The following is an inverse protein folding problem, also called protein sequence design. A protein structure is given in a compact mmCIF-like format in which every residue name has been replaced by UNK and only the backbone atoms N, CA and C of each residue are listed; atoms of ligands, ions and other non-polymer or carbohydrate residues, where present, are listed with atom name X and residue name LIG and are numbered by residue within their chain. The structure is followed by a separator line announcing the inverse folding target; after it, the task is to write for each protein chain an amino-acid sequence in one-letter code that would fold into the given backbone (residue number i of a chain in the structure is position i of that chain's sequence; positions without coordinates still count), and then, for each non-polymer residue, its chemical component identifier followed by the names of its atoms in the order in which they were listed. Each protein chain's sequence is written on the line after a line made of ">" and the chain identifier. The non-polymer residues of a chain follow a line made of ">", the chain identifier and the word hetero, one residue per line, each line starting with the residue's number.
data_IF_144502348256
#
_entry.id   IF_144502348256
#
_cell.length_a   1.000
_cell.length_b   1.000
_cell.length_c   1.000
_cell.angle_alpha   90.00
_cell.angle_beta   90.00
_cell.angle_gamma   90.00
#
_symmetry.space_group_name_H-M   'P 1'
#
loop_
_entity.id
_entity.type
_entity.pdbx_description
1 polymer ?
#
# COMPACT_ATOMS: atom_id res chain seq x y z
N UNK A 1 4.73 -29.96 -14.69
CA UNK A 1 4.43 -28.56 -14.05
C UNK A 1 4.42 -28.22 -13.00
N UNK A 2 3.57 -28.80 -12.16
CA UNK A 2 3.33 -28.84 -10.32
C UNK A 2 5.25 -29.42 -9.83
N UNK A 3 5.60 -30.68 -10.52
CA UNK A 3 7.17 -30.93 -9.80
C UNK A 3 8.02 -29.56 -10.55
N UNK A 4 8.39 -29.14 -11.09
CA UNK A 4 8.73 -27.82 -11.47
C UNK A 4 8.53 -26.87 -10.69
N UNK A 5 7.34 -26.28 -10.30
CA UNK A 5 7.04 -25.45 -9.00
C UNK A 5 7.27 -25.91 -7.60
N UNK A 6 7.17 -27.39 -7.41
CA UNK A 6 7.84 -27.84 -5.99
C UNK A 6 9.16 -27.25 -6.51
N UNK A 7 9.91 -27.63 -7.23
CA UNK A 7 11.44 -27.93 -6.97
C UNK A 7 12.36 -26.02 -6.95
N UNK A 8 11.08 -25.14 -7.43
CA UNK A 8 11.36 -24.18 -7.64
C UNK A 8 11.43 -23.87 -6.24
N UNK A 9 10.19 -23.51 -5.65
CA UNK A 9 9.70 -23.06 -4.12
C UNK A 9 10.32 -23.83 -3.43
N UNK A 10 11.06 -25.04 -3.49
CA UNK A 10 12.39 -25.70 -2.38
C UNK A 10 13.50 -24.94 -2.68
N UNK A 11 14.16 -24.47 -3.32
CA UNK A 11 15.20 -23.50 -4.13
C UNK A 11 14.67 -22.20 -3.20
N UNK A 12 13.72 -21.88 -3.20
CA UNK A 12 13.96 -20.10 -2.61
C UNK A 12 13.18 -20.44 -1.18
N UNK A 13 12.71 -21.28 -0.58
CA UNK A 13 12.35 -21.45 0.61
C UNK A 13 12.94 -22.12 2.23
N UNK A 14 14.19 -22.80 1.36
CA UNK A 14 15.09 -23.44 1.99
C UNK A 14 16.42 -22.94 1.72
N UNK A 15 16.37 -21.91 1.51
CA UNK A 15 17.82 -21.05 1.54
C UNK A 15 17.60 -20.19 2.70
N UNK A 16 18.89 -19.97 3.66
CA UNK A 16 18.93 -19.08 4.66
C UNK A 16 18.41 -17.72 4.91
N UNK A 17 18.77 -17.11 3.35
CA UNK A 17 18.23 -15.85 3.26
C UNK A 17 16.81 -15.85 3.11
N UNK A 18 15.90 -16.80 2.85
CA UNK A 18 14.57 -17.09 2.91
C UNK A 18 13.93 -16.18 4.76
N UNK A 19 14.80 -17.17 6.21
CA UNK A 19 14.30 -16.53 7.47
C UNK A 19 14.98 -15.32 7.22
N UNK A 20 16.15 -15.10 6.56
CA UNK A 20 16.75 -13.74 7.13
C UNK A 20 15.34 -12.54 6.35
N UNK A 21 15.01 -12.99 5.21
CA UNK A 21 13.89 -11.66 4.75
C UNK A 21 12.59 -11.81 5.37
N UNK A 22 12.33 -13.12 6.31
CA UNK A 22 11.25 -12.66 7.21
C UNK A 22 11.57 -12.03 8.45
N UNK A 23 12.88 -12.38 9.32
CA UNK A 23 13.17 -11.48 10.30
C UNK A 23 13.67 -10.13 9.91
N UNK A 24 13.85 -9.67 8.72
CA UNK A 24 13.98 -8.25 8.81
C UNK A 24 12.34 -7.69 8.05
N UNK A 25 11.74 -8.46 7.86
CA UNK A 25 10.37 -7.74 7.58
C UNK A 25 9.84 -7.37 9.09
N UNK A 26 10.05 -8.80 9.86
CA UNK A 26 9.27 -8.75 10.93
C UNK A 26 10.00 -7.36 11.94
N UNK A 27 11.19 -6.80 11.76
CA UNK A 27 12.38 -6.07 12.28
C UNK A 27 11.87 -4.79 12.24
N UNK A 28 11.56 -4.84 10.56
CA UNK A 28 11.00 -3.25 9.54
C UNK A 28 9.50 -2.69 10.26
N UNK A 29 9.16 -3.66 10.53
CA UNK A 29 7.72 -3.18 11.00
C UNK A 29 7.53 -3.15 12.21
N UNK A 30 8.72 -3.90 13.02
CA UNK A 30 8.78 -3.29 14.74
C UNK A 30 9.13 -2.12 14.89
N UNK A 31 10.11 -1.91 14.14
CA UNK A 31 10.94 -0.32 13.91
C UNK A 31 10.26 0.77 13.62
N UNK A 32 9.42 0.61 12.07
CA UNK A 32 8.42 1.63 12.04
C UNK A 32 7.28 1.77 13.12
N UNK A 33 6.83 0.94 13.62
CA UNK A 33 5.62 0.98 15.13
C UNK A 33 6.39 1.32 15.93
N UNK A 34 7.71 1.40 16.06
CA UNK A 34 8.33 2.04 17.49
C UNK A 34 8.78 3.36 17.20
N UNK A 35 9.45 3.50 15.87
CA UNK A 35 8.97 5.33 15.70
C UNK A 35 7.85 5.59 15.24
N UNK A 36 6.74 5.55 15.22
CA UNK A 36 5.26 5.54 15.29
C UNK A 36 4.82 5.84 16.34
N UNK A 37 4.92 5.08 17.55
CA UNK A 37 4.73 5.01 19.18
C UNK A 37 5.76 5.99 19.62
N UNK A 38 6.67 6.33 19.56
CA UNK A 38 7.84 7.62 19.66
C UNK A 38 7.37 8.90 19.17
N UNK A 39 7.13 9.07 18.02
CA UNK A 39 6.86 10.13 17.43
C UNK A 39 5.11 10.48 18.05
N UNK A 40 4.41 9.75 18.59
CA UNK A 40 2.90 9.83 19.14
C UNK A 40 3.14 10.58 20.31
N UNK A 41 4.45 9.91 21.11
CA UNK A 41 4.69 10.15 22.36
C UNK A 41 5.92 11.34 22.58
N UNK A 42 5.97 12.24 21.68
CA UNK A 42 6.39 13.40 21.54
C UNK A 42 5.52 14.34 21.08
N UNK A 43 4.58 14.47 20.40
CA UNK A 43 3.62 15.09 19.83
C UNK A 43 2.25 15.23 21.68
N UNK A 44 2.13 16.16 21.39
CA UNK A 44 0.68 17.02 22.16
C UNK A 44 0.13 17.64 21.18
N UNK A 45 -1.23 17.15 20.55
CA UNK A 45 -1.68 18.42 20.00
C UNK A 45 -1.79 19.79 20.45
N UNK A 46 -1.19 21.00 20.11
CA UNK A 46 -1.53 22.30 20.56
C UNK A 46 -2.83 23.28 19.41
N UNK A 47 -3.16 23.95 20.07
CA UNK A 47 -4.51 24.62 19.42
C UNK A 47 -3.98 26.08 19.96
N UNK A 48 -4.87 27.34 18.82
CA UNK A 48 -4.56 28.47 19.09
C UNK A 48 -5.76 28.79 19.65
N UNK A 49 -5.91 30.00 20.86
CA UNK A 49 -7.40 30.02 21.21
C UNK A 49 -7.07 31.72 21.16
N UNK A 50 -7.78 32.49 20.28
CA UNK A 50 -8.14 33.64 20.27
C UNK A 50 -9.26 34.03 21.30
N UNK A 51 -8.96 35.29 22.55
CA UNK A 51 -10.30 35.45 23.16
C UNK A 51 -11.47 36.50 22.26
N UNK A 52 -12.58 36.29 22.27
CA UNK A 52 -13.56 36.81 21.93
C UNK A 52 -13.18 38.80 22.50
N UNK A 53 -12.85 39.42 21.44
CA UNK A 53 -12.76 41.28 21.29
C UNK A 53 -11.41 41.56 21.95
N UNK A 54 -10.69 40.65 21.62
CA UNK A 54 -8.95 40.63 21.95
C UNK A 54 -8.19 40.89 20.62
N UNK A 55 -7.66 41.89 20.23
CA UNK A 55 -7.06 42.13 19.11
C UNK A 55 -5.68 41.83 19.00
N UNK A 56 -5.21 41.01 20.19
CA UNK A 56 -3.65 40.83 20.44
C UNK A 56 -3.41 39.44 19.74
N UNK A 57 -2.25 39.29 20.04
CA UNK A 57 -2.43 37.46 18.69
C UNK A 57 -2.37 36.37 19.24
N UNK A 58 -2.79 35.42 19.01
CA UNK A 58 -3.38 34.16 19.25
C UNK A 58 -2.64 33.78 20.29
N UNK A 59 -3.12 32.97 21.35
CA UNK A 59 -2.27 31.98 22.57
C UNK A 59 -2.49 31.05 22.24
N UNK A 60 -1.35 30.22 22.13
CA UNK A 60 -1.14 28.51 22.03
C UNK A 60 -1.12 28.02 23.00
N UNK A 61 -1.89 27.32 23.16
CA UNK A 61 -2.31 26.00 24.00
C UNK A 61 -2.22 25.13 24.05
N UNK A 62 -1.70 23.91 24.78
CA UNK A 62 -1.36 22.60 24.62
C UNK A 62 -2.41 21.69 24.92
N UNK A 63 -3.36 20.60 24.69
CA UNK A 63 -4.54 19.28 25.15
C UNK A 63 -3.26 18.60 26.07
N UNK A 64 -3.71 18.75 27.20
CA UNK A 64 -3.40 17.41 28.02
C UNK A 64 -3.27 16.43 27.32
N UNK A 65 -2.84 15.34 27.27
CA UNK A 65 -2.36 14.04 26.65
C UNK A 65 -3.62 12.95 27.50
N UNK A 66 -4.37 11.98 26.93
CA UNK A 66 -5.24 10.97 27.39
C UNK A 66 -6.59 11.87 26.78
N UNK A 67 -6.97 13.20 26.26
CA UNK A 67 -8.00 13.63 25.83
C UNK A 67 -8.20 13.56 24.51
N UNK A 68 -9.15 12.65 23.99
CA UNK A 68 -9.49 12.57 21.94
C UNK A 68 -9.53 13.90 21.87
N UNK A 69 -9.17 13.88 20.42
CA UNK A 69 -9.04 15.42 19.73
C UNK A 69 -9.85 14.80 17.80
N UNK A 70 -10.97 14.79 17.77
CA UNK A 70 -11.86 14.15 16.60
C UNK A 70 -11.67 15.66 15.81
N UNK A 71 -11.83 16.21 16.18
CA UNK A 71 -11.99 17.92 15.04
C UNK A 71 -11.80 18.60 15.23
N UNK A 72 -11.70 19.68 14.77
CA UNK A 72 -11.95 21.20 15.25
C UNK A 72 -12.84 21.90 14.53
N UNK A 73 -13.71 23.02 16.03
CA UNK A 73 -14.20 23.89 15.54
C UNK A 73 -13.96 25.00 14.85
N UNK A 74 -14.93 25.33 14.07
CA UNK A 74 -14.69 26.75 13.09
C UNK A 74 -13.93 27.79 13.79
N UNK A 75 -13.88 27.96 15.26
CA UNK A 75 -13.16 28.85 15.84
C UNK A 75 -11.76 28.15 16.43
N UNK A 76 -11.19 27.38 15.57
CA UNK A 76 -10.25 26.46 16.26
C UNK A 76 -9.70 25.53 17.55
N UNK A 77 -11.05 25.47 18.25
CA UNK A 77 -10.73 24.83 19.05
C UNK A 77 -10.91 23.43 18.73
N UNK A 78 -10.33 22.67 19.75
CA UNK A 78 -10.38 20.99 19.66
C UNK A 78 -11.83 20.39 20.22
N UNK A 79 -12.14 19.50 19.45
CA UNK A 79 -13.32 18.75 19.65
C UNK A 79 -13.22 17.75 20.63
N UNK A 80 -13.63 17.35 21.85
CA UNK A 80 -13.40 16.16 22.51
C UNK A 80 -14.71 15.30 22.85
N UNK A 81 -15.72 15.70 22.34
CA UNK A 81 -16.25 15.17 22.98
C UNK A 81 -17.62 14.42 21.31
N UNK A 82 -17.40 12.81 21.02
CA UNK A 82 -17.64 12.28 19.91
C UNK A 82 -19.09 12.88 19.25
N UNK A 83 -20.10 12.98 20.25
CA UNK A 83 -21.51 13.89 19.81
C UNK A 83 -21.26 15.21 19.33
N UNK A 84 -20.49 15.99 19.65
CA UNK A 84 -19.85 17.51 18.68
C UNK A 84 -19.33 17.08 17.51
N UNK A 85 -18.50 16.12 17.64
CA UNK A 85 -17.43 15.86 16.25
C UNK A 85 -18.75 15.36 15.32
N UNK A 86 -19.63 14.84 15.71
CA UNK A 86 -20.77 14.25 14.45
C UNK A 86 -21.28 15.09 14.07
N UNK A 87 -21.58 16.02 15.13
CA UNK A 87 -22.71 17.28 14.84
C UNK A 87 -22.23 18.00 13.57
N UNK A 88 -20.14 18.23 14.02
CA UNK A 88 -19.90 18.98 13.04
C UNK A 88 -19.85 18.40 11.67
N UNK A 89 -18.91 17.05 11.72
CA UNK A 89 -18.73 16.34 10.42
C UNK A 89 -20.20 15.97 9.79
N UNK A 90 -21.25 16.38 10.16
CA UNK A 90 -22.68 16.74 9.37
C UNK A 90 -22.51 17.84 8.39
N UNK A 91 -22.00 18.92 9.41
CA UNK A 91 -22.60 20.19 9.29
C UNK A 91 -21.28 20.43 8.06
N UNK A 92 -20.40 20.00 8.24
CA UNK A 92 -19.19 19.71 6.81
C UNK A 92 -19.84 19.32 5.66
N UNK A 93 -20.27 18.16 5.89
CA UNK A 93 -20.94 17.50 4.49
C UNK A 93 -21.75 18.09 3.78
N UNK A 94 -23.09 19.18 4.80
CA UNK A 94 -23.72 19.13 4.35
C UNK A 94 -23.43 21.00 3.49
N UNK A 95 -22.23 21.68 4.35
CA UNK A 95 -21.55 22.43 3.58
C UNK A 95 -20.88 22.39 2.03
N UNK A 96 -20.02 20.62 2.21
CA UNK A 96 -19.64 20.60 0.89
C UNK A 96 -20.89 20.01 -0.02
N UNK A 97 -22.03 19.89 0.21
CA UNK A 97 -23.12 19.55 -0.55
C UNK A 97 -23.99 20.88 -1.28
N UNK A 98 -23.67 21.76 -0.57
CA UNK A 98 -23.92 22.97 -1.19
C UNK A 98 -23.04 23.81 -2.08
N UNK A 99 -21.81 23.41 -2.08
CA UNK A 99 -21.14 23.80 -2.86
C UNK A 99 -21.01 23.18 -4.37
N UNK A 100 -20.82 23.87 -5.42
CA UNK A 100 -21.87 23.20 -6.64
C UNK A 100 -20.65 21.84 -6.87
N UNK A 101 -21.59 20.59 -7.42
CA UNK A 101 -20.78 19.06 -7.61
C UNK A 101 -19.81 19.22 -8.29
N UNK A 102 -19.73 20.11 -9.55
CA UNK A 102 -18.69 20.01 -10.67
C UNK A 102 -17.15 20.60 -9.91
N UNK A 103 -17.40 21.28 -9.41
CA UNK A 103 -15.77 21.42 -8.83
C UNK A 103 -14.97 21.00 -8.07
N UNK A 104 -16.03 20.43 -6.83
CA UNK A 104 -15.20 19.56 -5.46
C UNK A 104 -15.56 17.92 -5.19
N UNK A 105 -15.94 17.29 -6.20
CA UNK A 105 -16.83 16.20 -5.58
C UNK A 105 -15.91 14.73 -5.11
N UNK A 106 -14.69 15.04 -4.56
CA UNK A 106 -13.58 14.77 -3.82
C UNK A 106 -14.12 14.96 -2.11
N UNK A 107 -14.04 16.24 -1.87
CA UNK A 107 -14.74 16.43 -0.89
C UNK A 107 -15.82 15.92 -0.07
N UNK A 108 -16.92 16.49 -1.04
CA UNK A 108 -18.14 15.03 -0.25
C UNK A 108 -17.92 14.16 0.55
N UNK A 109 -17.06 13.12 -0.89
CA UNK A 109 -17.11 11.78 -0.24
C UNK A 109 -16.27 11.93 1.20
N UNK A 110 -15.25 13.15 0.98
CA UNK A 110 -14.34 12.71 2.46
C UNK A 110 -15.24 13.23 3.41
N UNK A 111 -16.01 14.06 3.63
CA UNK A 111 -16.60 14.36 4.55
C UNK A 111 -17.60 13.88 4.97
N UNK A 112 -18.91 13.04 4.29
CA UNK A 112 -18.99 11.79 4.25
C UNK A 112 -18.66 10.66 4.77
N UNK A 113 -16.96 10.37 4.81
CA UNK A 113 -16.52 8.98 5.00
C UNK A 113 -15.85 9.58 7.02
N UNK A 114 -15.95 10.56 7.42
CA UNK A 114 -15.14 11.03 8.24
C UNK A 114 -16.54 11.58 8.74
N UNK A 115 -18.11 11.26 8.44
CA UNK A 115 -19.17 11.29 9.32
C UNK A 115 -19.27 9.72 9.76
N UNK A 116 -19.32 9.09 8.83
CA UNK A 116 -19.46 7.60 8.62
C UNK A 116 -18.81 6.82 9.83
N UNK A 117 -17.61 7.39 9.85
CA UNK A 117 -16.16 6.85 10.47
C UNK A 117 -16.75 7.07 12.10
N UNK A 118 -17.20 8.66 12.21
CA UNK A 118 -17.47 8.87 13.94
C UNK A 118 -19.07 8.06 14.04
N UNK A 119 -19.87 8.31 13.45
CA UNK A 119 -20.86 7.18 13.94
C UNK A 119 -21.27 5.89 13.89
N UNK A 120 -20.38 5.24 12.81
CA UNK A 120 -19.72 3.48 13.69
C UNK A 120 -18.86 3.66 14.98
N UNK A 121 -18.55 4.65 15.76
CA UNK A 121 -17.96 4.88 16.87
C UNK A 121 -18.98 4.96 17.78
N UNK A 122 -19.99 6.36 17.75
CA UNK A 122 -20.73 6.33 18.37
C UNK A 122 -22.01 5.40 18.76
N UNK A 123 -22.30 4.52 17.61
CA UNK A 123 -23.14 3.31 17.60
C UNK A 123 -22.69 2.12 18.49
N UNK A 124 -21.42 2.47 18.65
CA UNK A 124 -20.96 1.16 19.39
C UNK A 124 -20.71 1.64 20.96
N UNK A 125 -21.13 2.72 21.44
CA UNK A 125 -20.38 3.44 22.78
C UNK A 125 -19.31 3.78 22.77
N UNK A 126 -18.17 3.59 21.71
CA UNK A 126 -16.46 3.50 21.81
C UNK A 126 -15.36 4.94 21.59
N UNK A 127 -15.22 5.25 22.18
CA UNK A 127 -14.10 6.33 22.24
C UNK A 127 -13.24 6.16 20.85
N UNK A 128 -12.64 6.81 19.53
CA UNK A 128 -12.03 6.32 18.95
C UNK A 128 -10.32 6.81 19.32
N UNK A 129 -9.40 6.30 18.92
CA UNK A 129 -8.04 6.37 18.98
C UNK A 129 -7.81 7.45 18.33
N UNK A 130 -6.87 8.33 18.82
CA UNK A 130 -6.49 9.83 18.36
C UNK A 130 -5.34 10.04 18.58
N UNK A 131 -4.45 10.68 17.45
CA UNK A 131 -3.31 11.13 18.63
C UNK A 131 -2.56 11.70 19.78
N UNK A 132 -3.59 12.02 20.50
CA UNK A 132 -3.62 12.52 21.79
C UNK A 132 -4.18 11.77 22.70
N UNK A 133 -4.69 10.80 22.75
CA UNK A 133 -5.61 9.68 23.62
C UNK A 133 -4.91 8.23 23.03
N UNK A 134 -3.98 7.98 22.53
CA UNK A 134 -3.33 6.50 22.63
C UNK A 134 -2.58 6.50 21.46
N UNK A 135 -2.50 7.63 20.04
CA UNK A 135 -1.42 7.95 19.28
C UNK A 135 -1.86 7.27 17.72
N UNK A 136 -2.10 6.11 17.95
CA UNK A 136 -2.33 5.18 16.61
C UNK A 136 -3.18 4.05 17.58
N UNK A 137 -3.97 3.29 16.91
CA UNK A 137 -4.99 1.95 17.15
C UNK A 137 -4.21 1.30 16.84
N UNK A 138 -4.09 -0.34 17.18
CA UNK A 138 -3.65 -1.67 16.65
C UNK A 138 -4.09 -1.74 15.45
N UNK A 139 -5.52 -1.72 15.32
CA UNK A 139 -6.10 -1.75 14.00
C UNK A 139 -6.00 -1.16 13.20
N UNK A 140 -5.54 0.19 13.44
CA UNK A 140 -5.24 1.28 12.30
C UNK A 140 -3.15 0.78 11.45
N UNK A 141 -2.59 0.39 12.57
CA UNK A 141 -1.46 0.16 11.92
C UNK A 141 -1.71 -1.08 11.56
N UNK A 142 -2.52 -2.07 11.86
CA UNK A 142 -2.82 -3.41 11.33
C UNK A 142 -3.09 -2.43 9.29
N UNK A 143 -4.49 -1.87 9.60
CA UNK A 143 -4.83 -1.69 7.84
C UNK A 143 -3.96 -1.11 7.38
N UNK A 144 -2.86 -0.38 7.64
CA UNK A 144 -1.45 0.20 7.05
C UNK A 144 -0.46 -1.04 6.47
N UNK A 145 -0.63 -2.55 7.24
CA UNK A 145 0.09 -3.20 6.86
C UNK A 145 1.82 -2.98 7.36
N UNK A 146 1.53 -1.57 8.88
CA UNK A 146 2.88 -1.77 9.33
C UNK A 146 3.45 -0.25 8.56
N UNK A 147 3.05 0.13 7.50
CA UNK A 147 3.96 1.34 6.55
C UNK A 147 4.46 0.85 5.71
N UNK A 148 5.18 -0.35 5.55
CA UNK A 148 6.47 -0.92 4.90
C UNK A 148 6.28 -1.50 3.85
N UNK A 149 5.37 -1.36 3.22
CA UNK A 149 4.69 -1.58 1.81
C UNK A 149 5.69 -1.83 0.63
N UNK A 150 6.19 0.12 0.51
CA UNK A 150 7.14 -0.01 -0.77
C UNK A 150 8.55 -1.35 -0.67
N UNK A 151 8.88 -1.08 0.85
CA UNK A 151 10.33 -1.84 1.24
C UNK A 151 9.87 -3.36 1.05
N UNK A 152 8.71 -4.06 1.42
CA UNK A 152 8.14 -5.35 0.89
C UNK A 152 8.38 -5.78 -0.50
N UNK A 153 7.49 -4.46 -1.34
CA UNK A 153 7.41 -5.03 -2.87
C UNK A 153 9.24 -4.78 -3.18
N UNK A 154 9.47 -3.54 -2.69
CA UNK A 154 11.54 -3.75 -2.83
C UNK A 154 12.41 -5.16 -3.26
N UNK A 155 11.82 -5.86 -1.97
CA UNK A 155 12.74 -7.24 -1.27
C UNK A 155 11.96 -8.17 -2.09
N UNK A 156 10.45 -8.52 -2.92
CA UNK A 156 9.98 -9.06 -3.60
C UNK A 156 10.55 -8.94 -5.13
N UNK A 157 10.73 -7.52 -5.46
CA UNK A 157 11.46 -7.50 -6.78
C UNK A 157 13.11 -7.73 -6.89
N UNK A 158 13.43 -8.25 -6.05
CA UNK A 158 15.41 -8.36 -5.89
C UNK A 158 15.00 -9.67 -6.12
N UNK A 159 13.68 -10.28 -5.32
CA UNK A 159 13.60 -12.24 -5.46
C UNK A 159 13.62 -12.44 -6.68
N UNK A 160 12.66 -11.98 -7.39
CA UNK A 160 12.21 -12.12 -9.03
C UNK A 160 13.27 -12.07 -9.77
N UNK A 161 13.81 -10.60 -9.75
CA UNK A 161 15.09 -10.55 -10.22
C UNK A 161 16.29 -11.21 -10.63
N UNK A 162 16.40 -11.84 -9.37
CA UNK A 162 17.40 -13.16 -9.41
C UNK A 162 16.96 -14.12 -9.74
N UNK A 163 15.66 -14.97 -10.10
CA UNK A 163 15.52 -15.91 -10.43
C UNK A 163 15.47 -16.51 -11.91
N UNK A 164 15.70 -15.47 -12.42
CA UNK A 164 16.07 -15.81 -14.11
C UNK A 164 17.54 -15.28 -14.36
N UNK A 165 18.49 -14.15 -13.72
CA UNK A 165 19.08 -13.81 -14.23
C UNK A 165 20.26 -14.61 -13.57
N UNK A 166 20.04 -15.57 -12.22
CA UNK A 166 21.04 -16.43 -11.75
C UNK A 166 21.39 -17.57 -12.47
N UNK A 167 20.56 -18.02 -13.46
CA UNK A 167 20.41 -19.28 -13.94
C UNK A 167 21.24 -19.20 -15.28
N UNK A 168 21.06 -17.41 -15.77
CA UNK A 168 22.47 -17.31 -17.15
C UNK A 168 23.91 -16.95 -16.04
N UNK A 169 23.81 -16.13 -15.55
CA UNK A 169 24.86 -16.01 -14.57
C UNK A 169 25.81 -17.40 -14.80
N UNK A 170 25.11 -18.36 -13.66
CA UNK A 170 25.63 -19.65 -13.19
C UNK A 170 25.85 -20.76 -14.60
N UNK A 171 25.54 -20.46 -16.00
CA UNK A 171 25.38 -21.06 -16.66
C UNK A 171 24.58 -22.20 -16.97
N UNK A 172 23.58 -22.90 -15.57
CA UNK A 172 22.65 -23.35 -15.86
C UNK A 172 21.87 -23.82 -16.49
N UNK A 173 21.55 -22.51 -17.31
CA UNK A 173 20.87 -22.79 -18.46
C UNK A 173 21.02 -23.46 -19.48
N UNK A 174 22.03 -23.95 -19.68
CA UNK A 174 23.02 -25.36 -20.67
C UNK A 174 22.30 -26.50 -20.28
N UNK A 175 22.49 -26.67 -19.10
CA UNK A 175 21.85 -27.83 -17.87
C UNK A 175 20.32 -28.04 -18.45
N UNK A 176 19.72 -27.08 -18.23
CA UNK A 176 18.11 -26.69 -18.27
C UNK A 176 17.66 -27.19 -19.76
N UNK A 177 18.60 -26.97 -21.00
CA UNK A 177 18.40 -27.41 -22.33
C UNK A 177 18.26 -29.07 -22.77
N UNK A 178 19.23 -29.90 -21.93
CA UNK A 178 18.92 -30.97 -21.66
C UNK A 178 17.55 -31.99 -21.10
N UNK A 179 16.93 -31.17 -20.45
CA UNK A 179 15.57 -31.65 -19.64
C UNK A 179 13.99 -31.20 -21.05
N UNK A 180 13.26 -32.46 -20.78
CA UNK A 180 12.42 -32.66 -21.78
C UNK A 180 11.14 -31.91 -21.29
N UNK A 181 11.85 -30.61 -21.10
CA UNK A 181 10.57 -29.56 -21.13
C UNK A 181 10.54 -28.33 -21.59
N UNK A 182 9.62 -27.65 -22.31
CA UNK A 182 10.09 -26.60 -22.65
C UNK A 182 10.23 -24.97 -22.19
N UNK A 183 10.53 -24.56 -22.54
CA UNK A 183 11.47 -23.27 -21.86
C UNK A 183 10.08 -22.41 -21.23
N UNK A 184 9.07 -22.02 -22.17
CA UNK A 184 8.04 -21.22 -21.56
C UNK A 184 7.61 -22.22 -20.38
N UNK A 185 7.40 -23.31 -20.43
CA UNK A 185 7.06 -23.98 -18.87
C UNK A 185 7.80 -23.83 -17.94
N UNK A 186 9.06 -23.95 -17.88
CA UNK A 186 10.18 -22.80 -17.09
C UNK A 186 10.10 -21.63 -16.44
N UNK A 187 10.10 -20.82 -17.51
CA UNK A 187 9.64 -19.54 -16.93
C UNK A 187 8.05 -19.17 -16.41
N UNK A 188 7.03 -19.86 -16.88
CA UNK A 188 6.01 -20.03 -15.95
C UNK A 188 5.98 -20.09 -14.93
N UNK A 189 6.82 -21.30 -14.96
CA UNK A 189 7.49 -21.80 -13.29
C UNK A 189 7.53 -21.32 -12.10
N UNK A 190 8.48 -20.15 -12.75
CA UNK A 190 9.21 -18.67 -12.08
C UNK A 190 8.86 -18.02 -11.92
N UNK A 191 7.75 -18.10 -12.31
CA UNK A 191 6.55 -16.84 -12.16
C UNK A 191 5.75 -17.12 -11.45
N UNK A 192 5.36 -18.13 -11.52
CA UNK A 192 4.21 -18.81 -10.56
C UNK A 192 5.12 -18.84 -8.79
N UNK A 193 5.96 -18.95 -9.10
CA UNK A 193 7.31 -19.31 -7.68
C UNK A 193 6.97 -17.84 -6.89
N UNK A 194 7.58 -16.86 -7.98
CA UNK A 194 7.69 -15.52 -7.52
C UNK A 194 6.03 -14.80 -7.19
N UNK A 195 4.91 -15.49 -7.96
CA UNK A 195 3.47 -14.90 -6.73
C UNK A 195 3.50 -15.47 -5.55
N UNK A 196 3.64 -16.81 -5.67
CA UNK A 196 3.35 -17.31 -4.10
C UNK A 196 4.34 -16.98 -2.91
N UNK A 197 5.39 -16.63 -3.16
CA UNK A 197 6.27 -16.05 -2.74
C UNK A 197 5.81 -14.65 -2.53
N UNK A 198 5.26 -13.66 -3.41
CA UNK A 198 4.42 -12.44 -2.89
C UNK A 198 3.45 -12.59 -2.21
N UNK A 199 2.54 -13.56 -2.60
CA UNK A 199 1.68 -13.88 -1.65
C UNK A 199 2.25 -14.29 -0.02
N UNK A 200 2.84 -14.67 0.09
CA UNK A 200 3.29 -15.24 0.95
C UNK A 200 3.62 -14.26 2.18
N UNK A 201 5.17 -13.46 1.33
CA UNK A 201 5.71 -12.40 2.09
C UNK A 201 4.52 -11.33 2.41
N UNK A 202 3.14 -11.12 1.81
CA UNK A 202 1.86 -10.35 2.17
C UNK A 202 1.41 -10.81 3.12
N UNK A 203 0.99 -12.22 2.88
CA UNK A 203 0.40 -12.43 4.56
C UNK A 203 0.97 -12.60 5.12
N UNK A 204 2.04 -12.66 5.50
CA UNK A 204 3.71 -12.48 6.65
C UNK A 204 3.50 -11.14 7.33
N UNK A 205 3.29 -10.41 5.97
CA UNK A 205 3.87 -8.67 6.44
C UNK A 205 2.19 -8.63 7.35
N UNK A 206 1.08 -9.02 6.84
CA UNK A 206 -0.11 -9.07 7.69
C UNK A 206 0.29 -9.32 9.16
N UNK A 207 0.48 -10.84 9.44
CA UNK A 207 0.31 -11.32 10.72
C UNK A 207 1.46 -10.30 11.44
N UNK A 208 2.71 -10.04 10.79
CA UNK A 208 3.61 -9.14 11.65
C UNK A 208 3.28 -8.13 12.04
N UNK A 209 2.12 -7.25 11.44
CA UNK A 209 1.33 -5.62 11.00
C UNK A 209 0.81 -5.50 12.72
N UNK A 210 -0.21 -7.09 12.86
CA UNK A 210 -1.00 -7.32 13.65
C UNK A 210 -0.51 -7.26 14.93
N UNK A 211 0.54 -8.31 15.22
CA UNK A 211 1.19 -8.98 16.29
C UNK A 211 1.70 -7.25 16.83
N UNK A 212 2.59 -6.67 15.98
CA UNK A 212 3.12 -5.38 16.48
C UNK A 212 2.44 -4.50 17.17
N UNK A 213 1.61 -4.41 15.86
CA UNK A 213 0.34 -3.49 15.98
C UNK A 213 -0.14 -3.65 17.84
N UNK A 214 -0.84 -5.25 18.55
CA UNK A 214 -1.02 -5.28 19.31
C UNK A 214 -0.16 -5.11 20.19
N UNK A 215 1.19 -5.29 19.90
CA UNK A 215 1.94 -5.23 21.58
C UNK A 215 2.17 -3.86 21.76
N UNK A 216 2.46 -3.14 20.39
CA UNK A 216 3.11 -1.01 21.00
C UNK A 216 1.70 -0.71 20.62
N UNK A 217 0.35 -0.67 20.79
CA UNK A 217 -0.53 0.29 20.48
C UNK A 217 -1.68 -0.32 21.28
N UNK A 218 -2.91 0.74 21.59
CA UNK A 218 -3.49 -0.04 22.05
C UNK A 218 -4.80 -0.76 21.61
N UNK A 219 -5.62 -1.64 21.75
CA UNK A 219 -6.19 -2.64 20.86
C UNK A 219 -7.78 -2.12 21.02
N UNK A 220 -8.69 -2.05 20.31
CA UNK A 220 -9.56 -2.16 20.02
C UNK A 220 -9.80 -3.20 19.29
N UNK A 221 -11.19 -3.39 18.67
CA UNK A 221 -11.76 -4.00 18.11
C UNK A 221 -11.69 -3.78 16.73
N UNK A 222 -11.06 -4.70 15.55
CA UNK A 222 -10.76 -4.86 14.54
C UNK A 222 -12.01 -4.55 13.27
N UNK A 223 -12.72 -5.00 14.23
CA UNK A 223 -14.27 -4.50 13.53
C UNK A 223 -14.51 -3.14 13.75
N UNK A 224 -14.00 -2.10 14.00
CA UNK A 224 -14.08 -0.87 14.37
C UNK A 224 -13.46 -0.10 12.97
N UNK A 225 -14.05 0.80 12.19
CA UNK A 225 -12.66 1.32 11.14
C UNK A 225 -11.76 1.53 12.00
N UNK A 226 -10.64 1.95 10.48
CA UNK A 226 -9.31 1.90 11.16
C UNK A 226 -8.79 3.90 10.90
N UNK A 227 -9.77 4.54 10.16
CA UNK A 227 -9.41 6.03 9.80
C UNK A 227 -10.67 6.65 9.12
N UNK A 228 -10.61 8.37 9.18
CA UNK A 228 -11.50 8.77 8.57
C UNK A 228 -11.82 8.77 6.71
N UNK A 229 -10.33 8.15 6.81
CA UNK A 229 -10.32 8.03 5.01
C UNK A 229 -11.08 6.94 4.50
N UNK A 230 -11.35 5.77 5.50
CA UNK A 230 -11.78 4.87 5.23
C UNK A 230 -13.35 4.40 5.60
N UNK A 231 -13.91 5.34 6.34
CA UNK A 231 -15.61 5.55 6.53
C UNK A 231 -15.86 4.07 7.30
N UNK A 232 -16.75 3.79 7.03
CA UNK A 232 -17.46 2.24 7.88
C UNK A 232 -16.45 1.53 7.68
N UNK A 233 -15.70 0.97 6.90
CA UNK A 233 -14.82 0.03 6.47
C UNK A 233 -13.83 0.15 7.83
N UNK A 234 -14.01 -1.14 8.19
CA UNK A 234 -13.42 -1.93 9.64
C UNK A 234 -11.94 -2.03 9.27
N UNK A 235 -10.88 -1.86 10.37
CA UNK A 235 -9.71 -2.29 10.17
C UNK A 235 -8.79 -3.79 9.52
N UNK A 236 -9.71 -4.57 9.62
CA UNK A 236 -9.64 -5.61 9.33
C UNK A 236 -10.20 -6.17 7.81
N UNK A 237 -10.90 -5.71 7.20
CA UNK A 237 -11.13 -5.57 5.89
C UNK A 237 -10.10 -4.54 4.93
N UNK A 238 -10.26 -2.88 5.94
CA UNK A 238 -9.17 -2.38 4.89
C UNK A 238 -7.96 -3.04 4.80
N UNK A 239 -7.19 -3.26 5.95
CA UNK A 239 -5.95 -4.40 5.82
C UNK A 239 -6.17 -5.47 4.66
N UNK A 240 -6.56 -6.41 4.42
CA UNK A 240 -7.11 -7.17 3.34
C UNK A 240 -7.15 -6.44 2.24
N UNK A 241 -8.19 -5.53 2.01
CA UNK A 241 -8.34 -4.72 0.77
C UNK A 241 -6.84 -4.04 0.38
N UNK A 242 -6.21 -3.36 1.65
CA UNK A 242 -4.79 -2.89 1.15
C UNK A 242 -3.45 -4.05 1.12
N UNK A 243 -3.68 -5.10 1.31
CA UNK A 243 -3.09 -6.65 0.82
C UNK A 243 -3.07 -6.74 -0.77
N UNK A 244 -4.66 -6.76 -0.76
CA UNK A 244 -4.78 -7.10 -2.43
C UNK A 244 -4.71 -6.11 -3.45
N UNK A 245 -4.72 -5.10 -3.06
CA UNK A 245 -3.98 -4.22 -4.19
C UNK A 245 -2.36 -3.85 -3.87
N UNK A 246 -1.59 -4.38 -3.04
CA UNK A 246 -0.28 -4.21 -3.06
C UNK A 246 0.06 -5.57 -3.67
N UNK A 247 -0.71 -6.60 -3.69
CA UNK A 247 -0.30 -7.68 -4.18
C UNK A 247 -0.56 -7.49 -5.55
N UNK A 248 -1.48 -6.92 -6.50
CA UNK A 248 -1.92 -6.70 -7.82
C UNK A 248 -0.50 -5.99 -8.47
N UNK A 249 0.36 -4.72 -7.17
CA UNK A 249 1.15 -3.92 -7.69
C UNK A 249 2.50 -4.92 -7.79
N UNK A 250 2.66 -5.82 -6.78
CA UNK A 250 3.86 -6.58 -6.86
C UNK A 250 3.82 -8.12 -8.22
N UNK A 251 2.52 -8.40 -8.62
CA UNK A 251 2.48 -9.23 -9.91
C UNK A 251 2.69 -8.26 -10.97
N UNK A 252 2.41 -6.96 -11.44
CA UNK A 252 3.05 -5.95 -12.40
C UNK A 252 4.47 -5.86 -11.96
N UNK A 253 5.47 -5.74 -10.80
CA UNK A 253 6.76 -5.70 -10.72
C UNK A 253 7.31 -6.71 -10.83
N UNK A 254 7.18 -8.29 -10.75
CA UNK A 254 7.75 -9.50 -10.55
C UNK A 254 7.70 -9.32 -11.97
N UNK A 255 6.25 -9.25 -12.87
CA UNK A 255 6.30 -9.34 -14.44
C UNK A 255 7.32 -8.43 -15.08
N UNK A 256 7.92 -7.22 -14.51
CA UNK A 256 9.09 -6.26 -15.17
C UNK A 256 10.13 -7.06 -14.71
N UNK A 257 10.23 -7.38 -13.61
CA UNK A 257 11.64 -7.88 -13.47
C UNK A 257 11.93 -8.98 -14.40
N UNK A 258 11.04 -9.54 -14.06
CA UNK A 258 11.09 -10.98 -15.11
C UNK A 258 11.46 -10.84 -16.21
N UNK A 259 11.03 -10.11 -17.13
CA UNK A 259 10.94 -9.38 -18.46
C UNK A 259 12.16 -8.99 -18.94
N UNK A 260 12.88 -7.91 -17.80
CA UNK A 260 14.22 -7.05 -17.89
C UNK A 260 15.22 -8.64 -17.39
N UNK A 261 15.04 -9.23 -16.33
CA UNK A 261 16.02 -10.37 -16.35
C UNK A 261 15.90 -11.04 -17.20
N UNK A 262 14.81 -11.72 -18.14
CA UNK A 262 15.13 -12.89 -19.55
C UNK A 262 15.66 -12.02 -20.57
N UNK A 263 15.73 -10.50 -20.90
CA UNK A 263 15.71 -9.83 -22.19
C UNK A 263 17.29 -9.08 -21.63
N UNK A 264 17.93 -8.75 -20.52
CA UNK A 264 18.96 -8.36 -20.82
C UNK A 264 20.02 -8.92 -20.01
N UNK A 265 19.69 -10.45 -19.48
CA UNK A 265 20.49 -11.33 -18.63
C UNK A 265 21.27 -10.58 -17.60
N UNK A 266 21.14 -10.04 -17.21
CA UNK A 266 21.52 -9.04 -15.95
C UNK A 266 20.84 -9.12 -14.96
N UNK A 267 21.00 -9.48 -13.99
CA UNK A 267 20.49 -8.73 -12.47
C UNK A 267 20.87 -7.63 -11.99
N UNK A 268 21.95 -7.31 -12.13
CA UNK A 268 21.94 -5.74 -11.57
C UNK A 268 20.84 -4.81 -12.43
N UNK A 269 20.71 -4.56 -13.76
CA UNK A 269 19.56 -4.32 -14.50
C UNK A 269 18.44 -4.27 -14.13
N UNK A 270 18.15 -5.74 -13.94
CA UNK A 270 16.54 -6.13 -13.80
C UNK A 270 16.19 -5.63 -12.08
N UNK A 271 17.06 -5.96 -11.23
CA UNK A 271 16.61 -4.84 -9.63
C UNK A 271 16.61 -3.59 -10.43
N UNK A 272 18.00 -2.78 -10.59
CA UNK A 272 17.70 -1.14 -11.09
C UNK A 272 16.52 -1.02 -11.56
N UNK A 273 15.98 -1.67 -12.70
CA UNK A 273 15.01 -0.73 -13.63
C UNK A 273 13.34 -1.32 -12.68
N UNK A 274 13.33 -2.29 -12.48
CA UNK A 274 12.36 -2.72 -11.34
C UNK A 274 11.95 -2.14 -10.18
N UNK A 275 13.61 -1.72 -9.24
CA UNK A 275 13.26 -0.39 -8.08
C UNK A 275 13.13 0.75 -8.85
N UNK A 276 13.33 1.14 -10.03
CA UNK A 276 12.72 2.71 -10.21
C UNK A 276 11.53 3.05 -10.41
N UNK A 277 10.92 1.54 -11.04
CA UNK A 277 9.59 1.40 -10.91
C UNK A 277 9.24 1.84 -9.80
N UNK A 278 9.23 1.25 -8.82
CA UNK A 278 8.74 0.78 -7.36
C UNK A 278 8.48 2.52 -6.87
N UNK A 279 9.65 3.11 -7.08
CA UNK A 279 10.09 4.83 -6.38
C UNK A 279 9.19 5.68 -7.88
N UNK A 280 9.04 5.48 -8.87
CA UNK A 280 8.59 6.51 -10.13
C UNK A 280 7.09 6.89 -9.88
N UNK A 281 6.41 5.87 -9.07
CA UNK A 281 4.68 6.17 -9.07
C UNK A 281 4.88 7.43 -8.43
N UNK A 282 5.47 8.05 -7.34
CA UNK A 282 5.24 9.27 -6.13
C UNK A 282 5.52 10.14 -7.27
N UNK A 283 6.75 10.32 -7.87
CA UNK A 283 7.44 11.54 -8.40
C UNK A 283 6.60 11.66 -9.72
N UNK A 284 5.75 11.02 -10.60
CA UNK A 284 4.84 10.99 -11.58
C UNK A 284 3.65 11.15 -11.56
N UNK A 285 3.00 10.63 -10.40
CA UNK A 285 1.75 10.99 -9.98
C UNK A 285 1.32 12.72 -9.87
N UNK A 286 2.10 13.39 -9.93
CA UNK A 286 2.31 15.21 -9.87
C UNK A 286 1.97 15.63 -11.13
N UNK A 287 2.69 14.98 -11.56
CA UNK A 287 2.46 15.53 -13.39
C UNK A 287 1.23 14.77 -13.89
N UNK A 288 1.05 13.85 -13.30
CA UNK A 288 -0.27 13.19 -13.85
C UNK A 288 -1.48 13.66 -13.26
N UNK A 289 -1.64 13.49 -12.53
CA UNK A 289 -2.79 14.88 -11.66
C UNK A 289 -3.20 16.03 -12.68
N UNK A 290 -1.97 16.88 -13.03
CA UNK A 290 -2.50 17.80 -13.74
C UNK A 290 -2.48 17.32 -15.30
N UNK A 291 -1.98 16.13 -15.57
CA UNK A 291 -2.43 16.06 -16.94
C UNK A 291 -3.27 15.47 -17.29
N UNK A 292 -4.01 14.36 -16.69
CA UNK A 292 -4.93 13.66 -16.99
C UNK A 292 -6.61 14.55 -16.84
N UNK A 293 -7.05 15.37 -16.09
CA UNK A 293 -7.98 16.35 -16.42
C UNK A 293 -7.49 16.88 -18.12
N UNK A 294 -6.95 17.23 -18.79
CA UNK A 294 -6.81 17.66 -19.55
C UNK A 294 -6.90 16.75 -21.18
N UNK A 295 -6.25 15.66 -20.63
CA UNK A 295 -5.84 14.33 -21.79
C UNK A 295 -6.50 12.68 -21.10
N UNK A 296 -7.96 12.85 -21.20
CA UNK A 296 -8.73 11.43 -20.18
C UNK A 296 -7.63 10.10 -20.72
N UNK A 297 -7.41 10.16 -22.01
CA UNK A 297 -6.69 8.73 -21.73
C UNK A 297 -5.31 8.61 -20.79
N UNK A 298 -4.84 9.22 -20.31
CA UNK A 298 -3.56 9.46 -19.63
C UNK A 298 -4.05 8.79 -18.74
N UNK A 299 -4.89 8.04 -17.78
CA UNK A 299 -5.74 7.89 -16.77
C UNK A 299 -5.28 6.56 -16.78
N UNK A 300 -4.85 5.40 -17.62
CA UNK A 300 -4.71 4.45 -17.91
C UNK A 300 -3.35 4.06 -18.20
N UNK A 301 -2.31 5.12 -18.38
CA UNK A 301 -1.05 5.10 -18.18
C UNK A 301 -0.61 4.09 -16.34
N UNK A 302 0.17 3.20 -16.52
CA UNK A 302 0.89 2.15 -16.08
C UNK A 302 1.37 2.81 -14.66
N UNK A 303 1.84 3.73 -14.73
CA UNK A 303 2.35 4.79 -13.86
C UNK A 303 1.10 5.66 -12.64
N UNK A 304 0.01 5.93 -13.35
CA UNK A 304 -0.92 6.25 -12.61
C UNK A 304 -2.08 5.21 -11.62
N UNK A 305 -1.61 3.67 -12.27
CA UNK A 305 -2.37 2.65 -11.95
C UNK A 305 -1.43 1.97 -11.07
N UNK A 306 -0.26 2.84 -10.61
CA UNK A 306 0.48 2.31 -9.70
C UNK A 306 0.23 2.70 -8.10
N UNK A 307 -0.46 3.86 -8.11
CA UNK A 307 -1.11 4.41 -7.36
C UNK A 307 -2.23 3.60 -6.51
N UNK A 308 -2.80 2.26 -6.69
CA UNK A 308 -3.72 1.14 -6.31
C UNK A 308 -3.80 1.18 -4.85
N UNK A 309 -2.99 1.06 -4.10
CA UNK A 309 -3.03 1.25 -2.71
C UNK A 309 -3.37 2.60 -2.53
N UNK A 310 -4.00 3.59 -2.85
CA UNK A 310 -4.20 5.36 -2.38
C UNK A 310 -5.93 4.70 -2.34
N UNK A 311 -6.13 3.48 -3.68
CA UNK A 311 -7.66 3.68 -3.65
C UNK A 311 -8.04 2.51 -2.36
N UNK A 312 -7.09 1.42 -1.82
CA UNK A 312 -7.15 0.64 -0.92
C UNK A 312 -7.06 1.39 0.48
N UNK A 313 -6.75 2.40 0.34
CA UNK A 313 -6.32 3.39 1.76
C UNK A 313 -7.77 4.38 1.81
N UNK A 314 -8.94 4.57 0.94
CA UNK A 314 -9.99 5.13 0.76
C UNK A 314 -9.58 6.67 0.10
N UNK A 315 -8.41 6.69 -0.57
CA UNK A 315 -8.23 7.93 -1.68
C UNK A 315 -8.60 7.51 -2.78
N UNK A 316 -8.80 8.61 -3.28
CA UNK A 316 -9.10 8.94 -4.87
C UNK A 316 -7.51 8.83 -5.87
N UNK A 317 -7.68 8.27 -6.90
CA UNK A 317 -6.60 8.42 -8.23
C UNK A 317 -6.84 9.33 -9.05
N UNK A 318 -6.37 10.02 -9.76
CA UNK A 318 -6.38 11.03 -10.89
C UNK A 318 -7.28 10.65 -12.12
N UNK A 319 -8.24 11.09 -12.34
CA UNK A 319 -9.20 10.30 -13.40
C UNK A 319 -10.32 9.22 -13.11
N UNK A 320 -10.64 9.71 -11.36
CA UNK A 320 -11.57 8.94 -10.80
C UNK A 320 -11.96 7.32 -11.27
N UNK A 321 -10.75 6.56 -11.42
CA UNK A 321 -10.22 5.50 -11.82
C UNK A 321 -10.89 4.00 -10.11
N UNK A 322 -11.98 3.18 -10.66
CA UNK A 322 -12.35 2.27 -9.74
C UNK A 322 -11.08 1.72 -9.54
N UNK A 323 -11.37 1.03 -8.00
CA UNK A 323 -10.21 0.21 -7.37
C UNK A 323 -10.50 -1.15 -8.66
N UNK A 324 -11.36 -1.57 -8.83
CA UNK A 324 -11.77 -3.18 -9.60
C UNK A 324 -11.09 -2.64 -10.84
N UNK A 325 -11.68 -1.41 -11.50
CA UNK A 325 -10.83 -0.90 -12.73
C UNK A 325 -9.53 -0.89 -12.53
N UNK A 326 -8.94 -0.07 -12.01
CA UNK A 326 -7.17 -0.37 -11.57
C UNK A 326 -6.86 -1.58 -11.79
N UNK A 327 -7.29 -2.35 -10.67
CA UNK A 327 -6.91 -4.07 -10.88
C UNK A 327 -6.57 -4.47 -12.15
N UNK A 328 -7.93 -4.59 -12.80
CA UNK A 328 -8.01 -5.00 -13.84
C UNK A 328 -6.85 -4.45 -14.71
N UNK A 329 -6.70 -2.91 -15.11
CA UNK A 329 -5.43 -2.57 -15.59
C UNK A 329 -3.88 -3.18 -15.65
N UNK A 330 -3.56 -3.25 -14.28
CA UNK A 330 -2.39 -4.06 -13.69
C UNK A 330 -2.53 -5.20 -14.47
N UNK A 331 -3.38 -6.19 -14.39
CA UNK A 331 -3.60 -7.55 -14.47
C UNK A 331 -3.17 -7.56 -15.69
N UNK A 332 -3.96 -6.52 -16.84
CA UNK A 332 -3.65 -6.09 -18.18
C UNK A 332 -2.53 -6.45 -18.54
N UNK A 333 -1.73 -5.34 -18.04
CA UNK A 333 -0.66 -4.68 -18.10
C UNK A 333 0.75 -5.75 -18.19
N UNK A 334 0.08 -6.88 -16.82
CA UNK A 334 1.45 -8.01 -16.63
C UNK A 334 1.31 -9.74 -17.72
N UNK A 335 -0.25 -9.54 -17.81
CA UNK A 335 -0.29 -10.61 -19.22
C UNK A 335 0.24 -9.85 -20.19
N UNK A 336 0.18 -8.89 -20.70
CA UNK A 336 0.73 -7.92 -21.92
C UNK A 336 2.44 -8.11 -21.75
N UNK A 337 2.82 -7.60 -20.72
CA UNK A 337 4.44 -8.00 -20.17
C UNK A 337 5.37 -9.89 -20.06
N UNK A 338 4.06 -10.07 -19.73
CA UNK A 338 4.59 -11.27 -19.38
C UNK A 338 4.50 -12.09 -20.78
N UNK A 339 3.62 -11.83 -21.74
CA UNK A 339 3.59 -12.14 -23.29
C UNK A 339 4.37 -12.07 -23.97
N UNK A 340 5.02 -10.89 -24.03
CA UNK A 340 6.17 -9.90 -24.78
C UNK A 340 7.58 -10.83 -24.10
N UNK A 341 7.76 -11.29 -22.93
CA UNK A 341 8.59 -11.87 -22.23
C UNK A 341 8.95 -13.08 -23.01
N UNK A 342 7.70 -13.99 -22.83
CA UNK A 342 7.75 -14.82 -23.41
C UNK A 342 8.37 -15.08 -24.98
N UNK A 343 7.66 -14.37 -25.86
CA UNK A 343 7.98 -14.13 -27.33
C UNK A 343 9.59 -13.86 -27.29
N UNK A 344 10.22 -12.57 -26.66
CA UNK A 344 11.67 -12.23 -26.71
C UNK A 344 12.23 -13.64 -26.54
N UNK A 345 12.03 -14.25 -25.11
CA UNK A 345 12.52 -15.46 -24.61
C UNK A 345 12.86 -16.34 -25.81
N UNK A 346 11.96 -17.01 -26.57
CA UNK A 346 11.45 -17.79 -27.42
C UNK A 346 12.44 -17.68 -28.63
N UNK A 347 12.51 -15.89 -29.56
CA UNK A 347 13.08 -15.53 -30.22
C UNK A 347 14.09 -15.67 -29.98
N UNK A 348 15.29 -15.03 -28.97
CA UNK A 348 16.81 -14.92 -28.75
C UNK A 348 17.17 -16.52 -28.69
N UNK A 349 16.29 -17.90 -27.89
CA UNK A 349 16.89 -18.97 -28.15
C UNK A 349 17.35 -19.24 -29.02
N UNK A 350 16.69 -18.90 -30.70
CA UNK A 350 17.10 -19.63 -31.70
C UNK A 350 18.74 -19.53 -31.79
N UNK A 351 19.05 -18.00 -31.38
CA UNK A 351 20.45 -17.59 -31.83
C UNK A 351 21.49 -18.00 -30.64
N UNK A 352 21.29 -19.11 -30.24
CA UNK A 352 22.74 -20.13 -29.32
C UNK A 352 23.16 -21.41 -30.18
N UNK A 353 22.97 -20.97 -31.44
CA UNK A 353 23.83 -21.88 -32.53
C UNK A 353 25.23 -20.57 -32.70
#
# INVERSE_FOLDING_TARGET
>A
MINLVINESRKLIFRRSFIVYLIIIFGLVALVGGINKYAYSLNSNEYFEQKAGDEGEPVKKTIKKGIPVFTYSEDGKPVTNLEEAVKISRSNLLAAQAKEKEDYPNEIAYAQKELDYYEAYLKKGVTPITTNNGGESAGSFFSSLGGILSIVNMLVVVVASMMVASEFSDGTIKLLLTRPHKRSQILLSKLIVCLLFAAFVTLFTMVAAGIVGAILFPVQSFMLPASTMLGTMSALKAGFVLAGTNYLLMVLYISVALMISAVFRSQALAVGIAMLMVFSSSIINTFLSLLIPKWEPLKWIVFNLLNINELGRGNSIPGDISLVAAGIGLLLYSILIYMLTVYLFKKRDVALT
#
